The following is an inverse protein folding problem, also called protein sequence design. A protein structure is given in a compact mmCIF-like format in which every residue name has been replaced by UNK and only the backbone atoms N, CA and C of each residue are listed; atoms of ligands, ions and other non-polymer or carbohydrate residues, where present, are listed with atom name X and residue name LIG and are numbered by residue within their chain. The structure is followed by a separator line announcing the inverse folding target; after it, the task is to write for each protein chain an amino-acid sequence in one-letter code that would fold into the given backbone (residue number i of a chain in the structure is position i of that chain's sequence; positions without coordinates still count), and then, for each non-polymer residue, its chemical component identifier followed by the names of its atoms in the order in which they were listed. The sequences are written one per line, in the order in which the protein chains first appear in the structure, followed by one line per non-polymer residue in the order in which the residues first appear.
data_IF_486259688622
#
_entry.id   IF_486259688622
#
_cell.length_a   1.000
_cell.length_b   1.000
_cell.length_c   1.000
_cell.angle_alpha   90.00
_cell.angle_beta   90.00
_cell.angle_gamma   90.00
#
_symmetry.space_group_name_H-M   'P 1'
#
loop_
_entity.id
_entity.type
_entity.pdbx_description
1 polymer ?
#
# COMPACT_ATOMS: atom_id res chain seq x y z
N UNK A 1 -20.75 -15.28 -5.20
CA UNK A 1 -20.61 -14.08 -5.79
C UNK A 1 -19.98 -13.51 -6.78
N UNK A 2 -20.09 -13.04 -7.99
CA UNK A 2 -19.42 -13.16 -8.84
C UNK A 2 -19.24 -11.58 -8.84
N UNK A 3 -17.71 -11.13 -9.20
CA UNK A 3 -17.75 -9.72 -9.49
C UNK A 3 -17.08 -9.47 -11.05
N UNK A 4 -17.65 -8.64 -11.79
CA UNK A 4 -17.12 -8.66 -13.27
C UNK A 4 -16.72 -7.48 -13.18
N UNK A 5 -15.86 -7.33 -13.78
CA UNK A 5 -14.59 -5.76 -14.18
C UNK A 5 -14.65 -5.41 -15.58
N UNK A 6 -15.52 -4.48 -16.35
CA UNK A 6 -15.46 -3.55 -17.51
C UNK A 6 -14.76 -2.53 -17.87
N UNK A 7 -14.31 -2.06 -18.68
CA UNK A 7 -13.57 -1.51 -19.40
C UNK A 7 -14.17 -0.71 -19.87
N UNK A 8 -13.90 1.38 -20.10
CA UNK A 8 -14.29 1.55 -21.10
C UNK A 8 -14.18 1.08 -22.30
N UNK A 9 -15.49 1.39 -23.08
CA UNK A 9 -15.28 1.46 -24.65
C UNK A 9 -14.25 2.36 -25.56
N UNK A 10 -14.81 3.52 -24.59
CA UNK A 10 -13.68 4.55 -25.51
C UNK A 10 -12.20 5.01 -25.28
N UNK A 11 -12.73 4.64 -23.83
CA UNK A 11 -11.04 4.76 -22.92
C UNK A 11 -10.42 3.14 -22.27
N UNK A 12 -10.15 2.44 -23.26
CA UNK A 12 -10.02 1.13 -22.42
C UNK A 12 -9.17 1.28 -21.38
N UNK A 13 -8.15 2.35 -20.74
CA UNK A 13 -7.22 1.93 -19.57
C UNK A 13 -8.33 2.79 -18.24
N UNK A 14 -9.63 2.78 -18.36
CA UNK A 14 -10.22 3.07 -17.64
C UNK A 14 -11.39 2.13 -17.19
N UNK A 15 -11.56 1.77 -15.89
CA UNK A 15 -12.77 0.68 -15.30
C UNK A 15 -14.03 1.89 -15.73
N UNK A 16 -14.77 0.94 -16.20
CA UNK A 16 -16.64 1.85 -16.58
C UNK A 16 -17.15 1.02 -15.43
N UNK A 17 -17.53 0.25 -15.44
CA UNK A 17 -18.80 -0.82 -14.64
C UNK A 17 -18.31 -1.68 -13.98
N UNK A 18 -18.67 -1.97 -12.93
CA UNK A 18 -19.04 -3.04 -11.96
C UNK A 18 -19.81 -3.86 -11.88
N UNK A 19 -20.13 -5.48 -12.42
CA UNK A 19 -20.93 -6.38 -11.92
C UNK A 19 -21.06 -7.10 -10.56
N UNK A 20 -22.17 -6.88 -10.34
CA UNK A 20 -21.87 -8.13 -9.04
C UNK A 20 -23.14 -8.85 -8.52
N UNK A 21 -22.67 -10.26 -8.98
CA UNK A 21 -23.73 -11.26 -9.43
C UNK A 21 -23.93 -11.66 -7.51
N UNK A 22 -25.16 -11.91 -7.33
CA UNK A 22 -25.26 -12.74 -5.53
C UNK A 22 -26.81 -14.16 -6.13
N UNK A 23 -26.84 -14.62 -5.38
CA UNK A 23 -28.03 -15.87 -5.92
C UNK A 23 -29.08 -15.16 -5.94
N UNK A 24 -29.48 -14.26 -5.47
CA UNK A 24 -30.61 -13.30 -5.68
C UNK A 24 -31.19 -12.30 -6.69
N UNK A 25 -30.03 -11.56 -6.77
CA UNK A 25 -29.87 -10.40 -7.77
C UNK A 25 -28.30 -10.14 -8.29
N UNK A 26 -28.87 -9.43 -9.04
CA UNK A 26 -27.47 -8.92 -9.90
C UNK A 26 -27.43 -7.27 -9.88
N UNK A 27 -26.27 -6.80 -9.57
CA UNK A 27 -26.07 -5.37 -9.11
C UNK A 27 -25.08 -4.77 -10.78
N UNK A 28 -25.58 -3.64 -11.13
CA UNK A 28 -24.77 -2.89 -11.73
C UNK A 28 -23.98 -1.65 -10.94
N UNK A 29 -22.84 -1.49 -11.26
CA UNK A 29 -22.85 -0.23 -10.76
C UNK A 29 -21.64 1.02 -11.82
N UNK A 30 -22.30 1.95 -12.01
CA UNK A 30 -20.79 2.79 -12.69
C UNK A 30 -19.86 3.14 -11.91
N UNK A 31 -19.13 3.55 -12.68
CA UNK A 31 -17.52 3.37 -11.87
C UNK A 31 -17.01 5.08 -11.97
N UNK A 32 -17.40 5.27 -13.33
CA UNK A 32 -16.22 6.59 -14.14
C UNK A 32 -16.45 7.79 -13.28
N UNK A 33 -17.00 7.87 -12.57
CA UNK A 33 -16.98 9.14 -11.43
C UNK A 33 -15.45 8.46 -9.93
N UNK A 34 -15.10 7.71 -10.06
CA UNK A 34 -13.85 6.69 -9.25
C UNK A 34 -12.55 6.75 -10.34
N UNK A 35 -12.77 7.37 -11.99
CA UNK A 35 -11.13 7.40 -12.17
C UNK A 35 -10.55 6.39 -11.96
N UNK A 36 -10.76 5.34 -11.79
CA UNK A 36 -10.37 3.94 -11.69
C UNK A 36 -9.42 3.30 -12.88
N UNK A 37 -8.45 2.75 -13.17
CA UNK A 37 -7.81 2.01 -14.40
C UNK A 37 -8.56 0.89 -14.31
N UNK A 38 -8.42 0.11 -15.89
CA UNK A 38 -9.06 -0.64 -16.38
C UNK A 38 -8.12 -2.03 -15.60
N UNK A 39 -8.84 -3.38 -15.43
CA UNK A 39 -8.09 -4.68 -15.54
C UNK A 39 -6.81 -5.00 -16.42
N UNK A 40 -6.88 -4.77 -17.72
CA UNK A 40 -6.38 -4.85 -18.80
C UNK A 40 -5.08 -3.98 -18.51
N UNK A 41 -5.15 -2.62 -18.06
CA UNK A 41 -4.34 -1.29 -17.94
C UNK A 41 -3.18 -1.59 -16.78
N UNK A 42 -3.80 -2.44 -16.02
CA UNK A 42 -3.07 -3.16 -14.87
C UNK A 42 -2.38 -4.59 -14.80
N UNK A 43 -2.55 -5.12 -15.60
CA UNK A 43 -2.04 -6.15 -16.34
C UNK A 43 -1.12 -5.67 -17.19
N UNK A 44 -1.05 -4.74 -17.57
CA UNK A 44 -0.16 -4.19 -18.90
C UNK A 44 1.08 -3.68 -17.97
N UNK A 45 0.73 -3.26 -17.12
CA UNK A 45 1.62 -1.93 -15.79
C UNK A 45 2.13 -3.22 -14.88
N UNK A 46 1.62 -4.29 -14.73
CA UNK A 46 2.25 -5.62 -13.77
C UNK A 46 3.47 -6.25 -14.62
N UNK A 47 3.24 -6.37 -16.18
CA UNK A 47 3.79 -6.63 -17.03
C UNK A 47 5.07 -5.86 -17.50
N UNK A 48 4.95 -4.75 -17.37
CA UNK A 48 5.82 -3.78 -17.79
C UNK A 48 7.31 -3.58 -17.17
N UNK A 49 8.55 -3.76 -17.74
CA UNK A 49 9.69 -4.13 -17.52
C UNK A 49 10.23 -5.65 -16.19
N UNK A 50 9.46 -6.22 -16.73
CA UNK A 50 9.81 -8.00 -16.33
C UNK A 50 10.78 -8.10 -17.15
N UNK A 51 11.67 -9.05 -16.72
CA UNK A 51 12.83 -9.73 -17.58
C UNK A 51 12.15 -10.71 -18.54
N UNK A 52 13.28 -10.27 -20.02
CA UNK A 52 12.81 -11.22 -20.83
C UNK A 52 13.00 -12.61 -20.63
N UNK A 53 12.31 -13.32 -21.25
CA UNK A 53 12.17 -14.78 -20.79
C UNK A 53 13.24 -15.49 -22.03
N UNK A 54 13.84 -16.21 -21.44
CA UNK A 54 14.66 -17.07 -22.31
C UNK A 54 14.09 -17.78 -23.52
N UNK A 55 12.65 -18.35 -22.78
CA UNK A 55 11.47 -18.88 -23.66
C UNK A 55 9.99 -18.80 -22.69
N UNK A 56 9.03 -18.88 -23.67
CA UNK A 56 7.91 -18.93 -23.50
C UNK A 56 6.65 -17.23 -23.35
N UNK A 57 5.98 -16.82 -22.42
CA UNK A 57 5.25 -16.08 -22.23
C UNK A 57 4.41 -15.54 -21.04
N UNK A 58 4.71 -14.36 -20.56
CA UNK A 58 4.40 -14.21 -19.40
C UNK A 58 2.72 -13.84 -19.37
N UNK A 59 1.57 -14.18 -18.86
CA UNK A 59 0.07 -14.24 -18.36
C UNK A 59 0.16 -13.88 -17.16
N UNK A 60 -1.63 -13.56 -17.41
CA UNK A 60 -2.29 -12.56 -16.50
C UNK A 60 -3.30 -13.08 -16.80
N UNK A 61 -4.10 -14.16 -15.88
CA UNK A 61 -5.40 -14.52 -16.47
C UNK A 61 -6.28 -14.07 -15.44
N UNK A 62 -6.30 -13.51 -14.36
CA UNK A 62 -6.94 -12.70 -14.00
C UNK A 62 -6.84 -11.66 -12.50
N UNK A 63 -6.51 -9.99 -12.89
CA UNK A 63 -6.85 -9.60 -12.30
C UNK A 63 -8.14 -9.39 -11.30
N UNK A 64 -7.98 -9.25 -10.20
CA UNK A 64 -9.10 -9.00 -8.53
C UNK A 64 -8.83 -7.80 -8.11
N UNK A 65 -9.73 -6.87 -7.83
CA UNK A 65 -9.60 -5.52 -7.57
C UNK A 65 -9.95 -5.67 -5.78
N UNK A 66 -9.23 -5.17 -5.01
CA UNK A 66 -9.16 -5.87 -3.37
C UNK A 66 -8.92 -4.38 -2.92
N UNK A 67 -9.34 -4.23 -1.81
CA UNK A 67 -9.04 -3.02 -0.97
C UNK A 67 -8.01 -3.21 0.16
N UNK A 68 -7.08 -2.80 -0.24
CA UNK A 68 -5.55 -2.50 1.02
C UNK A 68 -5.37 -0.93 1.57
N UNK A 69 -5.51 -0.50 3.11
CA UNK A 69 -6.44 0.06 3.57
C UNK A 69 -7.76 1.08 3.11
N UNK A 70 -7.21 2.42 2.77
CA UNK A 70 -8.13 3.37 2.04
C UNK A 70 -7.99 3.38 0.54
N UNK A 71 -7.20 2.74 -0.35
CA UNK A 71 -6.63 2.41 -1.70
C UNK A 71 -7.47 1.16 -2.21
N UNK A 72 -7.57 1.07 -3.15
CA UNK A 72 -7.72 -0.27 -4.14
C UNK A 72 -6.91 -0.80 -4.74
N UNK A 73 -6.63 -1.61 -4.65
CA UNK A 73 -5.44 -2.48 -5.78
C UNK A 73 -5.84 -3.37 -6.73
N UNK A 74 -5.09 -3.99 -7.61
CA UNK A 74 -5.27 -5.01 -8.81
C UNK A 74 -4.18 -5.89 -8.21
N UNK A 75 -4.94 -7.36 -7.94
CA UNK A 75 -3.84 -8.07 -7.83
C UNK A 75 -3.71 -8.88 -9.01
N UNK A 76 -2.80 -8.82 -9.20
CA UNK A 76 -2.56 -9.81 -10.60
C UNK A 76 -1.41 -11.26 -10.19
N UNK A 77 -1.44 -11.84 -10.38
CA UNK A 77 -0.72 -12.96 -10.34
C UNK A 77 -0.04 -13.14 -11.31
N UNK A 78 1.20 -13.13 -11.46
CA UNK A 78 1.38 -13.60 -13.40
C UNK A 78 2.41 -15.09 -13.24
N UNK A 79 2.07 -15.35 -14.87
CA UNK A 79 2.43 -16.53 -15.03
C UNK A 79 3.29 -16.90 -16.22
N UNK A 80 4.28 -17.84 -16.20
CA UNK A 80 4.85 -17.79 -17.34
C UNK A 80 4.27 -18.88 -17.47
N UNK A 81 3.86 -18.90 -19.08
CA UNK A 81 3.07 -19.68 -20.13
C UNK A 81 4.67 -20.95 -20.37
N UNK A 82 5.00 -21.98 -20.44
CA UNK A 82 5.90 -22.79 -21.26
C UNK A 82 5.71 -24.15 -20.91
N UNK A 83 5.85 -25.03 -22.13
CA UNK A 83 5.79 -26.17 -22.74
C UNK A 83 4.12 -26.91 -22.20
N UNK A 84 2.82 -26.06 -22.43
CA UNK A 84 1.30 -26.60 -22.13
C UNK A 84 1.17 -26.06 -20.39
N UNK A 85 2.56 -25.26 -19.68
CA UNK A 85 2.00 -25.66 -18.73
C UNK A 85 2.16 -24.07 -17.73
N UNK A 86 1.33 -23.48 -16.69
CA UNK A 86 1.53 -22.23 -16.00
C UNK A 86 2.42 -22.27 -14.93
N UNK A 87 3.38 -21.76 -14.55
CA UNK A 87 4.75 -21.29 -13.54
C UNK A 87 4.34 -20.22 -12.81
N UNK A 88 4.15 -20.12 -11.57
CA UNK A 88 3.96 -18.54 -11.23
C UNK A 88 5.33 -18.26 -10.70
N UNK A 89 5.42 -16.88 -11.30
CA UNK A 89 6.95 -15.67 -11.51
C UNK A 89 6.83 -14.80 -10.57
N UNK A 90 5.62 -13.93 -10.64
CA UNK A 90 5.43 -12.65 -9.67
C UNK A 90 4.12 -12.54 -9.15
N UNK A 91 4.09 -11.66 -8.35
CA UNK A 91 2.69 -11.08 -8.12
C UNK A 91 3.01 -9.94 -7.99
N UNK A 92 2.00 -9.20 -8.35
CA UNK A 92 1.98 -7.35 -8.49
C UNK A 92 0.50 -6.80 -7.81
N UNK A 93 0.92 -6.22 -7.68
CA UNK A 93 -0.27 -4.94 -6.92
C UNK A 93 -0.62 -3.78 -7.34
N UNK A 94 -1.36 -3.74 -8.12
CA UNK A 94 -1.60 -2.09 -9.14
C UNK A 94 -2.53 -1.04 -8.51
N UNK A 95 -1.91 0.07 -7.59
CA UNK A 95 -2.88 0.75 -6.99
C UNK A 95 -4.10 1.24 -8.49
N UNK A 96 -5.37 0.96 -8.43
CA UNK A 96 -6.48 1.58 -9.34
C UNK A 96 -6.66 2.99 -9.90
N UNK A 97 -6.30 3.68 -9.27
CA UNK A 97 -6.27 5.54 -9.20
C UNK A 97 -5.14 5.82 -10.26
N UNK A 98 -3.43 5.43 -9.86
CA UNK A 98 -2.56 6.33 -10.00
C UNK A 98 -1.36 5.14 -11.12
N UNK A 99 -1.61 3.59 -11.21
CA UNK A 99 -0.89 2.49 -11.99
C UNK A 99 0.39 2.32 -11.01
N UNK A 100 0.23 3.22 -9.52
CA UNK A 100 1.67 2.44 -8.72
C UNK A 100 1.70 0.99 -8.55
N UNK A 101 2.91 0.28 -8.76
CA UNK A 101 3.13 -1.50 -8.69
C UNK A 101 4.24 -1.62 -8.26
N UNK A 102 2.64 -2.21 -6.84
CA UNK A 102 4.22 -3.28 -6.09
C UNK A 102 4.54 -4.50 -6.80
N UNK A 103 5.36 -4.90 -7.19
CA UNK A 103 6.00 -6.37 -7.93
C UNK A 103 7.05 -7.53 -7.26
N UNK A 104 6.76 -8.70 -6.87
CA UNK A 104 7.61 -9.56 -6.07
C UNK A 104 7.87 -10.43 -6.90
N UNK A 105 8.91 -11.58 -6.86
CA UNK A 105 9.43 -12.34 -7.49
C UNK A 105 8.92 -14.04 -6.42
N UNK A 106 8.34 -14.82 -7.29
CA UNK A 106 7.68 -16.07 -6.77
C UNK A 106 9.64 -16.52 -5.85
N UNK A 107 10.50 -16.78 -7.16
CA UNK A 107 11.46 -17.30 -7.19
C UNK A 107 12.57 -17.08 -5.84
N UNK A 108 12.79 -15.92 -5.51
CA UNK A 108 13.47 -15.05 -4.57
C UNK A 108 12.86 -15.39 -3.47
N UNK A 109 11.73 -15.02 -3.26
CA UNK A 109 10.92 -15.47 -2.12
C UNK A 109 10.79 -16.76 -1.85
N UNK A 110 10.57 -17.82 -2.34
CA UNK A 110 10.21 -19.39 -1.94
C UNK A 110 8.75 -19.54 -2.46
N UNK A 111 8.43 -18.81 -3.22
CA UNK A 111 6.55 -19.10 -3.91
C UNK A 111 5.66 -18.02 -3.87
N UNK A 112 4.50 -18.53 -4.25
CA UNK A 112 3.28 -17.41 -4.67
C UNK A 112 2.83 -16.68 -2.99
N UNK A 113 3.04 -17.49 -2.44
CA UNK A 113 2.33 -17.01 -1.06
C UNK A 113 2.79 -15.87 -0.36
N UNK A 114 4.39 -16.03 -0.05
CA UNK A 114 5.26 -15.53 0.61
C UNK A 114 5.45 -14.00 -0.67
N UNK A 115 5.58 -14.11 -1.67
CA UNK A 115 5.33 -12.98 -2.92
C UNK A 115 4.03 -12.46 -3.02
N UNK A 116 2.44 -13.22 -2.40
CA UNK A 116 1.87 -12.14 -2.07
C UNK A 116 2.34 -11.31 -0.94
N UNK A 117 2.47 -12.51 0.38
CA UNK A 117 2.70 -11.17 1.80
C UNK A 117 3.43 -10.41 1.56
N UNK A 118 4.51 -9.97 0.69
CA UNK A 118 5.35 -9.56 0.67
C UNK A 118 4.75 -8.07 0.07
N UNK A 119 4.57 -8.62 -1.41
CA UNK A 119 4.03 -7.09 -2.19
C UNK A 119 2.51 -6.07 -1.21
N UNK A 120 1.75 -7.36 -0.18
CA UNK A 120 1.06 -6.73 0.22
C UNK A 120 1.69 -5.80 2.13
N UNK A 121 3.15 -6.25 1.89
CA UNK A 121 3.58 -5.20 3.37
C UNK A 121 4.26 -4.33 2.30
N UNK A 122 4.64 -3.96 1.40
CA UNK A 122 5.05 -3.38 0.85
C UNK A 122 4.09 -1.88 0.28
N UNK A 123 2.97 -2.23 -0.17
CA UNK A 123 1.49 -1.66 -0.37
C UNK A 123 0.67 -1.04 1.30
N UNK A 124 1.56 -1.69 2.15
CA UNK A 124 0.76 -1.61 3.60
C UNK A 124 1.67 -0.26 3.69
N UNK A 125 2.76 -0.28 4.01
CA UNK A 125 3.97 0.51 3.98
C UNK A 125 3.51 2.19 3.31
N UNK A 126 3.39 2.07 2.12
CA UNK A 126 3.00 3.08 1.27
C UNK A 126 1.73 3.85 1.55
N UNK A 127 0.40 2.95 1.64
CA UNK A 127 -1.03 3.32 2.13
C UNK A 127 -0.90 3.83 3.26
N UNK A 128 0.27 4.43 3.97
CA UNK A 128 0.17 5.27 5.11
C UNK A 128 1.52 6.46 4.23
N UNK A 129 0.42 7.39 3.48
CA UNK A 129 1.54 8.73 3.38
C UNK A 129 2.28 9.03 4.14
N UNK A 130 3.89 8.72 4.28
CA UNK A 130 4.53 8.98 5.25
C UNK A 130 4.69 10.68 5.59
N UNK A 131 5.01 11.20 6.20
CA UNK A 131 5.43 12.58 6.14
C UNK A 131 6.74 12.91 7.18
N UNK A 132 8.06 12.88 6.95
CA UNK A 132 9.31 13.48 7.65
C UNK A 132 8.46 14.59 8.42
N UNK A 133 8.51 14.95 9.51
CA UNK A 133 8.46 15.86 10.67
C UNK A 133 9.98 16.12 11.40
N UNK A 134 10.44 17.06 10.76
CA UNK A 134 12.12 17.39 11.62
C UNK A 134 11.68 19.01 12.03
N UNK A 135 12.36 18.73 13.38
CA UNK A 135 12.30 20.07 13.89
C UNK A 135 12.78 20.04 15.46
N UNK A 136 12.47 21.19 16.51
CA UNK A 136 12.55 20.69 18.12
C UNK A 136 11.39 20.59 18.59
N UNK A 137 11.63 19.51 19.64
CA UNK A 137 10.24 19.39 20.66
C UNK A 137 10.26 20.08 21.40
N UNK A 138 9.04 21.22 21.41
CA UNK A 138 8.82 21.52 22.57
C UNK A 138 7.56 21.35 23.62
N UNK A 139 6.59 20.51 23.09
CA UNK A 139 5.86 19.52 24.31
C UNK A 139 6.18 17.90 24.30
N UNK A 140 6.14 17.53 25.44
CA UNK A 140 5.90 15.78 25.41
C UNK A 140 5.24 15.39 26.25
N UNK A 141 4.02 14.88 26.06
CA UNK A 141 3.02 14.40 27.11
C UNK A 141 2.56 12.74 27.14
N UNK A 142 3.31 12.05 28.23
CA UNK A 142 2.97 10.39 28.41
C UNK A 142 1.48 10.45 29.17
N UNK A 143 0.81 9.46 28.54
CA UNK A 143 -0.52 9.44 29.31
C UNK A 143 -1.02 7.77 28.57
N UNK A 144 -1.52 6.97 29.62
CA UNK A 144 -2.02 5.81 29.24
C UNK A 144 -3.65 5.51 29.08
N UNK A 145 -4.13 5.06 27.74
CA UNK A 145 -5.05 4.53 26.92
C UNK A 145 -5.37 3.44 26.46
N UNK A 146 -6.54 2.80 27.47
CA UNK A 146 -6.82 1.36 27.00
C UNK A 146 -5.77 0.44 27.42
N UNK A 147 -5.01 1.05 28.59
CA UNK A 147 -3.54 0.02 28.82
C UNK A 147 -2.50 0.34 28.28
N UNK A 148 -2.02 0.92 26.67
CA UNK A 148 -1.26 1.38 25.87
C UNK A 148 -0.58 2.61 26.37
N UNK A 149 0.63 2.67 26.40
CA UNK A 149 1.12 3.86 26.53
C UNK A 149 1.37 4.84 25.06
N UNK A 150 1.02 6.35 25.49
CA UNK A 150 0.92 7.13 24.67
C UNK A 150 1.82 8.50 24.71
N UNK A 151 1.99 8.66 23.99
CA UNK A 151 3.31 10.14 23.70
C UNK A 151 2.25 11.29 22.67
N UNK A 152 2.61 12.29 22.99
CA UNK A 152 1.71 13.26 22.23
C UNK A 152 3.12 13.93 22.35
N UNK A 153 3.80 14.46 21.26
CA UNK A 153 4.97 15.31 20.84
C UNK A 153 4.56 16.61 19.85
N UNK A 154 4.32 17.91 20.34
CA UNK A 154 4.71 18.97 19.68
C UNK A 154 6.52 19.37 19.32
N UNK A 155 5.97 19.58 17.77
CA UNK A 155 7.08 19.76 17.51
C UNK A 155 7.45 21.09 16.77
N UNK A 156 8.44 21.78 17.07
CA UNK A 156 8.26 23.64 16.34
C UNK A 156 9.36 23.09 15.13
N UNK A 157 8.74 23.45 13.83
CA UNK A 157 9.47 23.43 12.46
C UNK A 157 10.30 24.69 12.38
N UNK A 158 11.14 24.46 11.48
CA UNK A 158 11.82 25.68 11.13
C UNK A 158 11.62 26.63 11.11
N UNK A 159 10.37 26.97 10.46
CA UNK A 159 9.47 27.85 9.52
C UNK A 159 8.59 28.38 11.09
N UNK A 160 8.83 28.18 12.25
CA UNK A 160 7.78 28.46 13.51
C UNK A 160 6.85 28.16 13.74
N UNK A 161 6.31 27.16 12.54
CA UNK A 161 4.90 26.03 13.16
C UNK A 161 5.06 25.32 13.77
N UNK A 162 4.32 24.56 14.41
CA UNK A 162 4.53 23.95 15.91
C UNK A 162 3.16 22.97 15.10
N UNK A 163 3.71 21.69 15.32
CA UNK A 163 3.03 20.57 14.89
C UNK A 163 2.87 19.58 15.71
N UNK A 164 1.69 18.90 16.05
CA UNK A 164 1.68 17.80 17.08
C UNK A 164 1.19 16.81 16.44
N UNK A 165 1.92 15.87 17.08
CA UNK A 165 2.11 13.85 16.65
C UNK A 165 1.91 13.30 17.88
N UNK A 166 1.21 12.04 17.10
CA UNK A 166 0.83 10.88 18.71
C UNK A 166 1.91 9.85 18.39
N UNK A 167 2.63 9.74 19.04
CA UNK A 167 3.10 7.82 19.13
C UNK A 167 2.69 6.75 20.17
N UNK A 168 2.56 6.30 19.54
CA UNK A 168 1.79 4.87 19.92
C UNK A 168 2.65 3.46 19.85
N UNK A 169 2.74 3.64 21.36
CA UNK A 169 4.30 2.74 21.72
C UNK A 169 4.43 1.81 21.19
N UNK A 170 3.02 1.04 21.39
CA UNK A 170 2.70 -0.92 20.79
C UNK A 170 2.94 -0.43 19.06
N UNK A 171 2.94 0.42 18.62
CA UNK A 171 3.31 0.52 17.12
C UNK A 171 4.53 0.63 16.91
N UNK A 172 5.52 0.93 17.97
CA UNK A 172 6.93 1.23 17.50
C UNK A 172 7.92 0.46 17.66
N UNK A 173 8.99 0.37 17.03
CA UNK A 173 10.01 -0.53 17.60
C UNK A 173 10.67 -0.32 18.74
N UNK A 174 11.40 -1.13 19.64
CA UNK A 174 12.07 -0.72 21.18
C UNK A 174 12.99 -0.08 20.42
N UNK A 175 14.06 0.15 20.34
CA UNK A 175 14.71 1.16 19.86
C UNK A 175 14.62 2.63 19.26
N UNK A 176 12.76 2.72 18.63
CA UNK A 176 12.36 4.29 18.23
C UNK A 176 11.83 4.82 19.64
N UNK A 177 11.08 3.49 20.49
CA UNK A 177 10.35 3.83 21.49
C UNK A 177 11.86 4.54 22.07
N UNK A 178 12.90 3.40 22.37
CA UNK A 178 14.10 4.53 23.07
C UNK A 178 14.35 5.47 22.87
N UNK A 179 14.17 5.80 21.65
CA UNK A 179 14.80 7.46 21.40
C UNK A 179 14.11 8.38 21.33
N UNK A 180 12.50 8.16 21.31
CA UNK A 180 11.56 8.87 21.89
C UNK A 180 11.45 9.19 22.91
N UNK A 181 12.06 8.40 24.29
CA UNK A 181 11.93 8.43 25.71
C UNK A 181 13.41 9.38 25.81
N UNK A 182 14.29 8.63 25.19
CA UNK A 182 15.54 9.84 25.38
C UNK A 182 15.50 11.14 25.32
N UNK A 183 14.33 11.52 24.40
CA UNK A 183 14.18 13.01 23.86
C UNK A 183 13.63 14.06 25.13
N UNK A 184 14.11 15.05 25.34
CA UNK A 184 13.91 15.74 26.13
C UNK A 184 13.21 17.30 25.36
N UNK A 185 12.27 18.18 25.93
CA UNK A 185 12.04 19.42 25.40
C UNK A 185 12.94 20.21 25.35
N UNK A 186 13.22 20.79 24.00
CA UNK A 186 14.35 21.57 23.31
C UNK A 186 15.01 20.92 22.45
N UNK A 187 15.30 19.46 22.86
CA UNK A 187 15.81 18.80 21.86
C UNK A 187 15.76 18.35 20.44
N UNK A 188 16.67 18.39 19.51
CA UNK A 188 16.15 17.83 17.78
C UNK A 188 15.69 16.63 17.77
N UNK A 189 14.67 16.60 16.77
CA UNK A 189 13.54 15.30 16.68
C UNK A 189 13.18 15.33 15.49
N UNK A 190 13.42 14.20 14.84
CA UNK A 190 12.84 13.81 13.10
C UNK A 190 12.29 12.42 13.49
N UNK A 191 10.80 12.86 13.13
CA UNK A 191 9.94 11.39 13.02
C UNK A 191 9.18 11.61 11.76
N UNK A 192 8.93 10.02 10.89
CA UNK A 192 8.10 9.76 10.21
C UNK A 192 7.02 9.37 10.62
N UNK A 193 6.10 10.01 10.23
CA UNK A 193 4.27 10.09 10.36
C UNK A 193 3.18 10.10 9.38
N UNK A 194 2.08 8.93 9.69
CA UNK A 194 1.00 8.81 8.67
C UNK A 194 0.54 9.80 8.29
N UNK A 195 -0.54 9.89 7.69
CA UNK A 195 -1.86 10.87 7.53
C UNK A 195 -2.50 11.29 8.54
N UNK A 196 -2.30 10.57 9.72
CA UNK A 196 -3.56 10.65 10.79
C UNK A 196 -2.52 11.50 11.88
N UNK A 197 -0.98 11.95 11.46
CA UNK A 197 -0.30 12.20 12.58
C UNK A 197 0.52 11.03 13.37
N UNK A 198 0.60 10.18 12.78
CA UNK A 198 0.80 9.14 14.38
C UNK A 198 2.15 8.98 13.98
N UNK A 199 2.93 8.51 14.47
CA UNK A 199 4.32 8.46 14.43
C UNK A 199 4.51 6.59 13.72
N UNK A 200 5.23 6.55 13.33
CA UNK A 200 5.41 4.98 12.69
C UNK A 200 7.38 4.69 12.29
N UNK A 201 8.24 6.08 12.78
CA UNK A 201 9.35 5.71 12.96
C UNK A 201 9.99 7.00 13.35
N UNK A 202 11.17 6.78 13.82
CA UNK A 202 11.98 7.89 14.52
C UNK A 202 13.54 7.99 14.46
N UNK A 203 13.52 8.59 13.30
CA UNK A 203 15.17 9.04 12.50
C UNK A 203 15.71 9.83 13.53
N UNK A 204 17.34 8.71 14.10
CA UNK A 204 18.19 8.98 14.65
C UNK A 204 18.79 10.69 14.66
#
# INVERSE_FOLDING_TARGET
MGVYLFQNKRNPSLLELVIIARRDCVYLYSLNHLALISPSEAKNVAKAGLPALPGGEYRTPLALLYRIGDQLYYHIPVFIYQGGHYIPAYFALVRATDRRCFRTSCAELGGLREAILAAYALAGREARRYTTIEGTLVGKYEYVEEGNTRIWLDIRLPNGTVVSVLAKVELLDPEDVYLLLSKQVGDRISVVVDEKRVVVDVLA
#
